data_IF_807697363510
#
_entry.id   IF_807697363510
#
_cell.length_a   1.000
_cell.length_b   1.000
_cell.length_c   1.000
_cell.angle_alpha   90.00
_cell.angle_beta   90.00
_cell.angle_gamma   90.00
#
_symmetry.space_group_name_H-M   'P 1'
#
loop_
_entity.id
_entity.type
_entity.pdbx_description
1 polymer ?
#
# COMPACT_ATOMS: atom_id res chain seq x y z
N UNK A 1 31.38 -6.95 -20.22
CA UNK A 1 30.90 -5.63 -20.11
C UNK A 1 31.48 -4.53 -21.12
N UNK A 2 30.69 -4.27 -22.15
CA UNK A 2 31.14 -3.33 -23.61
C UNK A 2 30.68 -1.71 -22.88
N UNK A 3 32.04 -1.12 -23.01
CA UNK A 3 32.20 0.42 -22.84
C UNK A 3 31.56 0.72 -23.54
N UNK A 4 31.30 2.45 -23.52
CA UNK A 4 30.40 3.26 -24.15
C UNK A 4 31.03 5.03 -24.49
N UNK A 5 31.09 5.32 -25.02
CA UNK A 5 31.55 7.12 -24.98
C UNK A 5 30.50 7.66 -25.20
N UNK A 6 30.69 8.94 -24.99
CA UNK A 6 29.86 10.18 -25.10
C UNK A 6 30.00 10.47 -26.59
N UNK A 7 28.94 10.97 -27.54
CA UNK A 7 28.88 11.70 -28.34
C UNK A 7 28.49 12.65 -29.15
N UNK A 8 27.34 13.30 -28.13
CA UNK A 8 26.51 14.12 -27.89
C UNK A 8 25.39 14.49 -27.24
N UNK A 9 24.98 15.70 -27.20
CA UNK A 9 23.65 15.92 -26.29
C UNK A 9 22.44 15.81 -27.83
N UNK A 10 21.22 15.39 -26.92
CA UNK A 10 19.68 15.44 -27.59
C UNK A 10 19.41 16.68 -28.12
N UNK A 11 19.52 17.02 -28.91
CA UNK A 11 18.82 18.19 -29.76
C UNK A 11 17.93 18.77 -28.57
N UNK A 12 17.00 18.62 -27.89
CA UNK A 12 16.48 19.45 -26.78
C UNK A 12 17.40 19.57 -25.25
N UNK A 13 18.44 18.87 -25.62
CA UNK A 13 19.73 18.54 -24.10
C UNK A 13 19.03 17.80 -22.89
N UNK A 14 18.17 16.96 -23.07
CA UNK A 14 17.92 16.32 -21.96
C UNK A 14 18.12 14.35 -22.09
N UNK A 15 18.88 14.21 -23.10
CA UNK A 15 19.33 13.16 -23.14
C UNK A 15 21.15 12.92 -23.33
N UNK A 16 22.02 12.34 -22.96
CA UNK A 16 23.36 12.09 -23.67
C UNK A 16 23.18 11.31 -25.06
N UNK A 17 23.65 11.63 -25.58
CA UNK A 17 23.83 10.12 -27.22
C UNK A 17 25.27 9.51 -26.57
N UNK A 18 25.00 8.14 -26.82
CA UNK A 18 26.38 7.68 -26.34
C UNK A 18 26.41 6.53 -27.52
N UNK A 19 27.83 5.81 -28.23
CA UNK A 19 28.11 4.94 -28.68
C UNK A 19 29.00 4.19 -28.62
N UNK A 20 29.10 2.78 -28.54
CA UNK A 20 29.77 1.78 -28.55
C UNK A 20 31.17 2.08 -28.46
N UNK A 21 32.37 1.96 -27.53
CA UNK A 21 33.91 2.62 -27.25
C UNK A 21 34.75 1.94 -28.20
N UNK A 22 34.65 1.64 -29.25
CA UNK A 22 35.36 0.55 -30.54
C UNK A 22 35.85 1.53 -31.52
N UNK A 23 36.78 0.66 -31.84
CA UNK A 23 37.43 1.61 -33.04
C UNK A 23 36.77 1.73 -34.33
N UNK A 24 36.68 2.69 -34.94
CA UNK A 24 35.82 2.85 -36.12
C UNK A 24 35.73 1.77 -37.08
N UNK A 25 36.77 1.27 -37.55
CA UNK A 25 36.59 0.36 -38.13
C UNK A 25 35.55 -1.41 -38.05
N UNK A 26 34.82 -1.03 -36.81
CA UNK A 26 33.94 -2.02 -36.44
C UNK A 26 32.82 -1.45 -35.85
N UNK A 27 32.89 0.33 -35.67
CA UNK A 27 31.81 0.72 -35.07
C UNK A 27 30.42 0.60 -35.89
N UNK A 28 29.68 -0.37 -35.76
CA UNK A 28 28.17 -0.40 -36.50
C UNK A 28 27.38 0.38 -36.68
N UNK A 29 27.69 1.79 -35.94
CA UNK A 29 26.65 3.28 -35.81
C UNK A 29 25.39 3.47 -34.67
N UNK A 30 25.54 1.86 -33.86
CA UNK A 30 24.44 1.86 -33.12
C UNK A 30 24.55 3.32 -32.37
N UNK A 31 23.57 4.24 -31.52
CA UNK A 31 23.51 5.17 -30.63
C UNK A 31 22.36 4.91 -29.20
N UNK A 32 22.76 4.68 -28.44
CA UNK A 32 22.17 4.58 -26.99
C UNK A 32 22.07 6.19 -26.41
N UNK A 33 20.67 6.35 -26.02
CA UNK A 33 20.53 7.49 -25.23
C UNK A 33 19.98 7.17 -23.93
N UNK A 34 20.88 8.06 -23.30
CA UNK A 34 21.05 7.91 -21.94
C UNK A 34 20.36 9.59 -21.03
N UNK A 35 18.99 9.13 -20.17
CA UNK A 35 18.06 10.28 -19.82
C UNK A 35 19.08 11.11 -18.33
N UNK A 36 19.28 12.55 -18.60
CA UNK A 36 19.97 13.29 -17.97
C UNK A 36 19.01 13.86 -16.79
N UNK A 37 18.83 12.78 -15.97
CA UNK A 37 18.10 12.68 -14.28
C UNK A 37 19.37 12.93 -13.74
N UNK A 38 18.76 13.48 -12.40
CA UNK A 38 19.39 13.33 -10.89
C UNK A 38 20.40 12.49 -10.73
N UNK A 39 19.75 11.27 -11.05
CA UNK A 39 20.94 9.84 -10.70
C UNK A 39 22.05 9.82 -11.88
N UNK A 40 22.12 10.61 -13.34
CA UNK A 40 22.91 10.91 -13.81
C UNK A 40 23.59 11.95 -13.31
N UNK A 41 22.94 12.61 -12.60
CA UNK A 41 24.07 14.24 -12.04
C UNK A 41 24.68 13.54 -11.03
N UNK A 42 24.02 12.71 -9.94
CA UNK A 42 24.72 11.99 -8.76
C UNK A 42 25.45 11.58 -8.98
N UNK A 43 25.66 10.33 -10.38
CA UNK A 43 26.60 9.53 -10.20
C UNK A 43 27.88 10.26 -11.16
N UNK A 44 27.59 11.45 -12.19
CA UNK A 44 28.62 11.94 -12.84
C UNK A 44 29.53 12.47 -11.30
N UNK A 45 29.25 13.34 -10.46
CA UNK A 45 29.57 13.86 -9.67
C UNK A 45 29.92 12.85 -8.20
N UNK A 46 30.23 11.88 -9.07
CA UNK A 46 30.69 10.60 -7.50
C UNK A 46 30.18 10.73 -6.26
N UNK A 47 28.62 11.32 -6.47
CA UNK A 47 27.89 11.09 -5.37
C UNK A 47 27.35 9.93 -4.82
N UNK A 48 28.42 9.00 -4.25
CA UNK A 48 27.26 7.39 -4.29
C UNK A 48 26.47 7.52 -3.08
N UNK A 49 26.44 8.12 -2.31
CA UNK A 49 25.16 8.55 -1.14
C UNK A 49 24.13 8.88 -1.43
N UNK A 50 23.50 9.74 -2.31
CA UNK A 50 22.96 10.81 -3.03
C UNK A 50 22.13 9.77 -4.42
N UNK A 51 23.35 8.69 -5.16
CA UNK A 51 22.36 7.38 -5.82
C UNK A 51 21.47 6.77 -4.98
N UNK A 52 22.74 6.11 -4.03
CA UNK A 52 21.71 5.15 -3.24
C UNK A 52 20.17 6.12 -2.37
N UNK A 53 20.20 7.52 -2.17
CA UNK A 53 18.58 7.82 -1.97
C UNK A 53 17.90 8.38 -2.95
N UNK A 54 18.74 8.33 -4.53
CA UNK A 54 17.89 8.78 -5.55
C UNK A 54 16.96 7.45 -5.68
N UNK A 55 17.94 5.57 -5.58
CA UNK A 55 17.50 4.55 -6.48
C UNK A 55 16.53 4.53 -4.78
N UNK A 56 16.43 4.88 -3.70
CA UNK A 56 15.48 4.50 -2.63
C UNK A 56 14.06 5.54 -2.88
N UNK A 57 14.33 6.76 -3.19
CA UNK A 57 13.19 7.66 -3.70
C UNK A 57 12.26 7.51 -4.87
N UNK A 58 13.03 6.76 -5.85
CA UNK A 58 12.26 6.17 -6.92
C UNK A 58 11.39 5.14 -6.81
N UNK A 59 12.20 4.10 -5.67
CA UNK A 59 11.73 2.54 -5.50
C UNK A 59 10.47 3.24 -4.45
N UNK A 60 10.34 4.54 -4.07
CA UNK A 60 9.23 4.55 -2.61
C UNK A 60 8.61 5.89 -2.81
N UNK A 61 7.82 6.02 -3.70
CA UNK A 61 5.96 6.95 -3.91
C UNK A 61 5.63 6.34 -2.27
N UNK A 62 5.65 5.17 -1.78
CA UNK A 62 5.15 5.18 -0.36
C UNK A 62 5.56 4.19 0.80
N UNK A 63 6.54 4.53 1.67
CA UNK A 63 7.32 3.82 2.55
C UNK A 63 6.55 2.56 3.12
N UNK A 64 7.56 1.67 3.79
CA UNK A 64 6.68 0.58 4.82
C UNK A 64 5.80 1.47 5.71
N UNK A 65 6.10 2.51 6.19
CA UNK A 65 5.14 2.75 7.35
C UNK A 65 4.09 3.58 7.12
N UNK A 66 4.26 4.01 5.69
CA UNK A 66 2.98 4.87 5.15
C UNK A 66 1.92 3.74 4.63
N UNK A 67 2.50 2.53 4.23
CA UNK A 67 1.60 1.29 3.98
C UNK A 67 1.01 1.01 5.18
N UNK A 68 1.78 0.49 5.90
CA UNK A 68 1.15 -0.03 7.72
C UNK A 68 0.16 1.32 7.72
N UNK A 69 0.22 2.03 8.78
CA UNK A 69 -0.84 3.14 8.31
C UNK A 69 -1.78 2.88 7.62
N UNK A 70 -1.72 3.34 6.69
CA UNK A 70 -3.40 2.88 5.30
C UNK A 70 -3.64 1.81 5.85
N UNK A 71 -3.08 0.77 5.51
CA UNK A 71 -3.59 -0.63 5.93
C UNK A 71 -4.14 -0.29 7.12
N UNK A 72 -3.97 -0.52 8.35
CA UNK A 72 -4.45 -0.27 9.53
C UNK A 72 -5.34 0.77 10.15
N UNK A 73 -5.50 1.91 8.85
CA UNK A 73 -6.48 2.71 8.78
C UNK A 73 -7.83 2.43 8.22
N UNK A 74 -8.01 1.06 7.60
CA UNK A 74 -9.21 0.43 6.80
C UNK A 74 -8.84 0.28 5.54
N UNK A 75 -7.80 0.71 4.73
CA UNK A 75 -7.46 0.70 3.56
C UNK A 75 -6.98 -0.99 3.62
N UNK A 76 -7.81 -1.22 1.83
CA UNK A 76 -7.52 -2.46 1.07
C UNK A 76 -5.93 -2.52 0.67
N UNK A 77 -5.19 -3.36 0.25
CA UNK A 77 -3.72 -3.53 -0.35
C UNK A 77 -3.79 -3.25 -1.96
N UNK A 78 -4.88 -3.28 -2.14
CA UNK A 78 -5.37 -3.26 -3.67
C UNK A 78 -6.14 -1.40 -3.77
N UNK A 79 -6.40 -0.81 -2.41
CA UNK A 79 -7.08 0.51 -2.94
C UNK A 79 -5.39 1.59 -2.72
N UNK A 80 -4.27 0.96 -1.62
CA UNK A 80 -2.83 1.41 -1.64
C UNK A 80 -2.42 1.45 -3.12
N UNK A 81 -2.17 0.53 -3.18
CA UNK A 81 -1.51 -0.24 -4.80
C UNK A 81 -1.70 1.04 -5.67
N UNK A 82 -3.25 0.81 -6.07
CA UNK A 82 -4.06 1.73 -6.72
C UNK A 82 -3.47 3.42 -6.69
N UNK A 83 -3.42 3.43 -5.35
CA UNK A 83 -3.30 5.11 -5.14
C UNK A 83 -1.18 5.28 -5.37
N UNK A 84 -0.51 3.93 -5.05
CA UNK A 84 0.58 4.35 -5.00
C UNK A 84 1.25 4.31 -6.14
N UNK A 85 0.64 3.54 -7.60
CA UNK A 85 0.87 3.06 -8.69
C UNK A 85 1.81 2.00 -8.49
N UNK A 86 1.56 1.35 -7.65
CA UNK A 86 2.23 0.15 -7.53
C UNK A 86 1.66 -1.61 -7.40
N UNK A 87 2.42 -2.14 -8.03
CA UNK A 87 2.18 -3.49 -7.63
C UNK A 87 1.60 -4.39 -6.56
N UNK A 88 -0.07 -4.61 -6.11
CA UNK A 88 -0.39 -5.11 -5.03
C UNK A 88 0.48 -5.92 -4.34
N UNK A 89 1.22 -7.03 -5.16
CA UNK A 89 2.13 -7.85 -4.57
C UNK A 89 3.64 -7.05 -3.59
N UNK A 90 3.55 -5.77 -3.71
CA UNK A 90 4.89 -5.44 -2.92
C UNK A 90 3.80 -4.33 -1.67
N UNK A 91 2.97 -4.33 -1.67
CA UNK A 91 1.79 -3.64 -0.70
C UNK A 91 1.89 -4.70 0.32
N UNK A 92 1.22 -5.96 0.23
CA UNK A 92 1.25 -7.09 0.04
C UNK A 92 2.13 -7.53 1.35
N UNK A 93 3.55 -7.41 1.10
CA UNK A 93 5.09 -7.82 1.95
C UNK A 93 4.48 -6.31 2.88
N UNK A 94 4.34 -5.79 3.06
CA UNK A 94 3.90 -4.85 4.83
C UNK A 94 2.50 -4.96 4.87
N UNK A 95 1.95 -5.18 4.37
CA UNK A 95 0.26 -5.13 4.77
C UNK A 95 0.41 -6.57 5.51
N UNK A 96 0.63 -7.61 5.26
CA UNK A 96 -0.05 -9.16 6.02
C UNK A 96 0.38 -8.88 8.01
N UNK A 97 1.13 -8.16 8.31
CA UNK A 97 1.42 -7.95 9.67
C UNK A 97 -0.02 -7.34 9.82
N UNK A 98 -0.47 -6.19 9.54
CA UNK A 98 -1.24 -5.11 10.22
C UNK A 98 -2.71 -5.62 9.53
N UNK A 99 -2.75 -6.53 8.49
CA UNK A 99 -3.83 -7.68 8.10
C UNK A 99 -4.15 -8.44 9.35
N UNK A 100 -2.99 -9.46 9.92
CA UNK A 100 -3.44 -9.84 11.14
C UNK A 100 -3.69 -9.32 12.54
N UNK A 101 -2.90 -7.93 12.86
CA UNK A 101 -3.05 -7.16 13.71
C UNK A 101 -4.66 -6.72 13.55
N UNK A 102 -5.22 -6.73 13.00
CA UNK A 102 -7.05 -6.02 12.74
C UNK A 102 -7.94 -7.20 12.62
N UNK A 103 -7.57 -8.55 12.16
CA UNK A 103 -7.56 -9.41 12.47
C UNK A 103 -8.14 -10.30 14.07
N UNK A 104 -6.79 -9.99 14.62
CA UNK A 104 -6.79 -10.52 15.90
C UNK A 104 -7.87 -9.16 16.91
N UNK A 105 -7.75 -8.16 16.56
CA UNK A 105 -8.56 -7.01 16.99
C UNK A 105 -10.58 -7.33 17.11
N UNK A 106 -10.54 -7.49 15.37
CA UNK A 106 -11.89 -7.91 15.02
C UNK A 106 -12.25 -9.15 16.26
N UNK A 107 -11.79 -10.77 15.95
CA UNK A 107 -11.70 -11.35 16.64
C UNK A 107 -11.86 -11.62 18.03
N UNK A 108 -11.66 -10.02 18.79
CA UNK A 108 -10.94 -9.68 20.37
C UNK A 108 -12.60 -9.30 20.40
N UNK A 109 -12.58 -8.11 19.55
CA UNK A 109 -14.42 -7.57 19.82
C UNK A 109 -15.57 -8.29 19.87
N UNK A 110 -15.06 -9.35 18.88
CA UNK A 110 -16.28 -10.19 18.99
C UNK A 110 -16.72 -11.15 20.21
N UNK A 111 -15.72 -11.43 21.18
CA UNK A 111 -15.86 -12.18 21.92
C UNK A 111 -16.16 -10.86 23.63
N UNK A 112 -15.83 -9.44 23.17
CA UNK A 112 -16.16 -8.61 23.94
C UNK A 112 -17.54 -8.56 24.56
N UNK A 113 -17.94 -7.86 25.63
CA UNK A 113 -19.53 -7.90 25.78
C UNK A 113 -19.67 -6.00 25.63
N UNK A 114 -20.98 -6.43 25.46
CA UNK A 114 -21.33 -4.73 24.57
C UNK A 114 -22.07 -3.86 25.49
N UNK A 115 -22.13 -2.45 25.83
CA UNK A 115 -22.30 -1.87 26.46
C UNK A 115 -23.37 -1.25 25.90
N UNK A 116 -24.88 -1.25 26.85
CA UNK A 116 -25.59 -0.63 25.43
C UNK A 116 -25.90 0.74 26.37
N UNK A 117 -26.32 2.10 25.19
CA UNK A 117 -26.98 3.09 25.97
C UNK A 117 -26.73 3.60 27.73
N UNK A 118 -27.77 2.84 28.05
CA UNK A 118 -28.00 3.07 29.02
C UNK A 118 -26.88 2.46 30.65
N UNK A 119 -25.75 1.85 29.99
CA UNK A 119 -24.73 1.60 30.06
C UNK A 119 -24.70 -0.10 31.01
N UNK A 120 -26.20 -0.63 30.72
CA UNK A 120 -26.37 -1.79 31.12
C UNK A 120 -25.18 -3.09 30.12
N UNK A 121 -24.65 -3.58 30.92
CA UNK A 121 -23.93 -4.68 29.93
C UNK A 121 -24.97 -5.93 28.90
N UNK A 122 -24.81 -5.91 28.19
CA UNK A 122 -25.64 -6.58 27.51
C UNK A 122 -24.68 -8.17 27.00
N UNK A 123 -24.93 -8.68 26.49
CA UNK A 123 -24.67 -9.74 25.61
C UNK A 123 -23.07 -10.16 25.00
N UNK A 124 -22.45 -11.34 24.43
CA UNK A 124 -21.65 -11.05 24.12
C UNK A 124 -21.56 -10.38 22.46
N UNK A 125 -20.86 -9.37 22.13
CA UNK A 125 -21.10 -9.26 20.74
C UNK A 125 -21.21 -9.46 19.23
N UNK A 126 -20.46 -10.70 19.85
CA UNK A 126 -21.23 -11.62 18.29
C UNK A 126 -22.98 -11.98 18.37
N UNK A 127 -23.36 -12.73 19.94
CA UNK A 127 -24.31 -13.12 20.09
C UNK A 127 -25.13 -11.66 20.00
N UNK A 128 -25.15 -10.48 20.07
CA UNK A 128 -25.89 -9.65 20.05
C UNK A 128 -26.23 -9.63 18.86
N UNK A 129 -25.13 -9.43 17.93
CA UNK A 129 -24.87 -9.48 16.60
C UNK A 129 -25.96 -10.47 15.51
N UNK A 130 -25.70 -11.39 16.37
CA UNK A 130 -26.43 -12.64 15.60
C UNK A 130 -28.11 -12.57 16.08
N UNK A 131 -28.08 -12.02 16.73
CA UNK A 131 -29.93 -11.51 17.08
C UNK A 131 -30.52 -10.58 16.39
N UNK A 132 -30.00 -9.45 16.16
CA UNK A 132 -29.82 -8.02 15.27
C UNK A 132 -30.15 -9.03 13.57
N UNK A 133 -29.17 -9.55 13.23
CA UNK A 133 -29.22 -9.64 12.04
C UNK A 133 -29.99 -10.42 11.94
N UNK A 134 -30.43 -11.41 12.26
CA UNK A 134 -31.66 -12.41 12.36
C UNK A 134 -32.97 -11.75 12.08
N UNK A 135 -33.11 -10.35 13.10
CA UNK A 135 -34.47 -9.50 13.03
C UNK A 135 -34.46 -8.93 11.47
N UNK A 136 -33.12 -8.82 10.70
CA UNK A 136 -33.22 -8.00 9.06
C UNK A 136 -32.87 -9.35 8.39
N UNK A 137 -33.24 -10.55 8.51
CA UNK A 137 -33.21 -11.97 7.44
C UNK A 137 -31.97 -12.07 6.94
N UNK A 138 -30.91 -11.66 7.45
CA UNK A 138 -29.84 -11.47 7.31
C UNK A 138 -28.87 -13.27 8.01
N UNK A 139 -28.12 -14.27 7.26
CA UNK A 139 -27.06 -15.16 7.62
C UNK A 139 -25.82 -14.46 8.24
N UNK A 140 -25.84 -14.59 10.00
CA UNK A 140 -25.31 -14.04 10.86
C UNK A 140 -23.76 -14.40 10.50
N UNK A 141 -23.95 -15.49 9.86
CA UNK A 141 -22.05 -16.50 9.35
C UNK A 141 -21.39 -15.69 8.33
N UNK A 142 -22.41 -14.74 7.26
CA UNK A 142 -22.24 -14.15 6.52
C UNK A 142 -21.64 -12.86 6.70
N UNK A 143 -21.09 -12.17 7.96
CA UNK A 143 -20.64 -10.96 8.27
C UNK A 143 -19.39 -10.83 8.39
N UNK A 144 -19.36 -9.61 7.37
CA UNK A 144 -17.28 -9.70 7.53
C UNK A 144 -17.23 -8.73 8.65
N UNK A 145 -16.39 -9.16 9.51
CA UNK A 145 -15.27 -8.63 10.44
C UNK A 145 -14.25 -7.82 9.93
N UNK A 146 -13.92 -7.05 10.69
CA UNK A 146 -12.79 -5.66 10.36
C UNK A 146 -12.58 -4.71 11.17
N UNK A 147 -11.59 -4.22 11.67
CA UNK A 147 -10.67 -3.49 12.46
C UNK A 147 -10.21 -2.63 11.86
N UNK A 148 -9.99 -1.06 12.52
CA UNK A 148 -9.64 0.19 11.54
C UNK A 148 -9.32 0.65 12.95
N UNK A 149 -7.82 1.12 12.73
CA UNK A 149 -7.12 2.46 13.56
C UNK A 149 -8.12 3.40 13.31
N UNK A 150 -8.31 4.23 14.37
CA UNK A 150 -8.93 5.95 14.07
C UNK A 150 -7.60 7.04 14.09
N UNK A 151 -7.54 8.27 13.84
CA UNK A 151 -6.59 8.86 13.98
C UNK A 151 -6.18 9.23 15.82
N UNK A 152 -6.86 9.00 16.12
CA UNK A 152 -6.45 9.15 18.34
C UNK A 152 -5.73 8.10 18.45
N UNK A 153 -5.45 7.02 17.87
CA UNK A 153 -4.92 5.38 18.05
C UNK A 153 -5.82 4.87 18.87
N UNK A 154 -7.42 4.73 18.46
CA UNK A 154 -8.44 3.85 19.22
C UNK A 154 -8.69 2.84 18.14
N UNK A 155 -9.31 1.71 18.00
CA UNK A 155 -9.88 0.84 16.96
C UNK A 155 -11.38 0.55 17.66
N UNK A 156 -11.62 1.25 15.67
CA UNK A 156 -13.38 0.80 15.24
C UNK A 156 -13.35 -0.47 14.83
N UNK A 157 -14.20 -1.19 15.53
CA UNK A 157 -15.06 -2.60 14.61
C UNK A 157 -15.64 -2.06 13.48
N UNK A 158 -15.06 -2.49 12.49
CA UNK A 158 -16.57 -2.54 11.53
C UNK A 158 -17.39 -4.07 11.42
N UNK A 159 -18.06 -4.12 10.69
CA UNK A 159 -19.17 -5.67 10.73
C UNK A 159 -19.83 -4.81 9.57
N UNK A 160 -19.23 -5.19 8.41
CA UNK A 160 -20.79 -5.65 6.81
C UNK A 160 -21.46 -6.90 6.70
N UNK A 161 -22.63 -6.57 6.49
CA UNK A 161 -23.55 -7.45 6.23
C UNK A 161 -24.45 -6.93 4.75
N UNK A 162 -24.73 -8.16 4.17
CA UNK A 162 -25.95 -7.80 3.61
C UNK A 162 -27.32 -8.78 3.48
N UNK A 163 -28.24 -7.84 3.24
CA UNK A 163 -29.81 -8.25 3.19
C UNK A 163 -30.45 -7.94 1.84
N UNK A 164 -30.02 -8.80 0.47
CA UNK A 164 -30.57 -8.57 -1.08
C UNK A 164 -29.99 -7.47 -1.64
N UNK A 165 -30.79 -6.64 -1.60
CA UNK A 165 -29.99 -5.02 -2.34
C UNK A 165 -29.25 -4.58 -1.29
N UNK A 166 -29.37 -4.45 -0.05
CA UNK A 166 -29.61 -3.33 1.04
C UNK A 166 -27.60 -3.84 2.09
N UNK A 167 -26.94 -3.17 1.60
CA UNK A 167 -25.22 -3.42 2.49
C UNK A 167 -25.40 -1.99 3.55
N UNK A 168 -24.83 -2.82 4.45
CA UNK A 168 -24.40 -1.41 5.90
C UNK A 168 -23.35 -2.34 6.29
N UNK A 169 -22.80 -1.29 7.12
CA UNK A 169 -21.94 -0.92 8.00
C UNK A 169 -21.85 -0.65 9.44
N UNK A 170 -21.62 -1.48 10.16
CA UNK A 170 -21.68 -0.80 11.73
C UNK A 170 -20.68 -0.44 12.40
N UNK A 171 -20.36 0.36 13.25
CA UNK A 171 -18.93 0.65 13.60
C UNK A 171 -19.21 0.91 14.99
N UNK A 172 -18.29 0.12 16.07
CA UNK A 172 -18.38 0.00 17.30
C UNK A 172 -16.64 0.60 17.41
N UNK A 173 -16.96 1.22 18.63
CA UNK A 173 -15.06 1.83 19.40
C UNK A 173 -15.48 1.56 20.70
#
# INVERSE_FOLDING_TARGET
MRTLRFVALSEEGTHLVLAADVPASIDNGERFLLPIDDRLRAAARGDMSRLGQIEIELESTLRPKDIQARIRAGETPEQVAAVAGIRVEKVLRYAYPVLQEREGIATSARQARVRLADGTPAAVFSEFLTERLALLDVDPRTALWDARRLPDGSWEVVVGWSAGPRSAATRWW
#
